data_IF_486623682500
#
_entry.id   IF_486623682500
#
_cell.length_a   1.000
_cell.length_b   1.000
_cell.length_c   1.000
_cell.angle_alpha   90.00
_cell.angle_beta   90.00
_cell.angle_gamma   90.00
#
_symmetry.space_group_name_H-M   'P 1'
#
loop_
_entity.id
_entity.type
_entity.pdbx_description
1 polymer ?
#
# COMPACT_ATOMS: atom_id res chain seq x y z
N UNK A 1 -20.20 -41.23 -16.52
CA UNK A 1 -20.80 -39.77 -15.73
C UNK A 1 -19.61 -40.23 -14.62
N UNK A 2 -19.26 -39.22 -13.99
CA UNK A 2 -18.14 -38.55 -13.29
C UNK A 2 -17.10 -38.25 -14.36
N UNK A 3 -16.53 -37.14 -14.16
CA UNK A 3 -16.61 -35.86 -13.17
C UNK A 3 -16.13 -34.57 -14.10
N UNK A 4 -17.08 -34.13 -14.50
CA UNK A 4 -16.85 -32.40 -14.59
C UNK A 4 -16.11 -31.47 -13.16
N UNK A 5 -15.11 -31.40 -12.72
CA UNK A 5 -14.59 -30.56 -12.24
C UNK A 5 -12.96 -30.24 -12.53
N UNK A 6 -13.39 -29.46 -14.03
CA UNK A 6 -12.10 -28.58 -13.79
C UNK A 6 -11.99 -27.40 -14.63
N UNK A 7 -12.80 -26.38 -14.02
CA UNK A 7 -13.32 -24.70 -14.09
C UNK A 7 -12.98 -24.32 -13.05
N UNK A 8 -13.04 -24.23 -11.93
CA UNK A 8 -12.77 -23.47 -11.15
C UNK A 8 -11.40 -23.47 -10.51
N UNK A 9 -9.97 -23.62 -10.95
CA UNK A 9 -9.23 -24.00 -9.96
C UNK A 9 -8.44 -22.55 -10.60
N UNK A 10 -8.55 -21.36 -10.77
CA UNK A 10 -7.77 -20.78 -10.83
C UNK A 10 -6.91 -21.02 -10.46
N UNK A 11 -5.61 -21.07 -11.31
CA UNK A 11 -4.66 -21.94 -10.69
C UNK A 11 -3.48 -21.15 -9.73
N UNK A 12 -3.76 -21.85 -8.71
CA UNK A 12 -3.44 -21.12 -6.72
C UNK A 12 -1.89 -21.00 -7.11
N UNK A 13 -1.12 -21.56 -8.22
CA UNK A 13 -0.09 -21.17 -8.47
C UNK A 13 0.17 -19.70 -9.28
N UNK A 14 -0.38 -19.83 -10.69
CA UNK A 14 -0.39 -18.71 -11.40
C UNK A 14 -1.00 -17.27 -10.25
N UNK A 15 -2.21 -17.25 -9.06
CA UNK A 15 -2.04 -16.34 -8.53
C UNK A 15 -0.96 -15.94 -7.45
N UNK A 16 -0.46 -16.88 -6.68
CA UNK A 16 0.69 -16.68 -5.68
C UNK A 16 1.80 -16.02 -7.08
N UNK A 17 2.03 -16.14 -8.08
CA UNK A 17 3.32 -15.29 -8.74
C UNK A 17 2.82 -14.25 -8.67
N UNK A 18 1.81 -13.82 -9.55
CA UNK A 18 0.91 -12.49 -9.57
C UNK A 18 1.26 -11.69 -8.30
N UNK A 19 1.10 -12.64 -7.33
CA UNK A 19 1.28 -12.13 -5.62
C UNK A 19 2.54 -11.06 -5.47
N UNK A 20 3.11 -12.51 -5.69
CA UNK A 20 4.44 -11.74 -5.95
C UNK A 20 5.26 -11.23 -6.53
N UNK A 21 4.93 -10.90 -7.84
CA UNK A 21 4.99 -9.46 -8.75
C UNK A 21 4.49 -8.33 -8.56
N UNK A 22 3.27 -8.67 -7.64
CA UNK A 22 2.81 -7.17 -7.19
C UNK A 22 3.01 -6.88 -5.87
N UNK A 23 3.90 -7.84 -4.84
CA UNK A 23 4.80 -7.67 -4.25
C UNK A 23 6.02 -7.09 -4.33
N UNK A 24 6.75 -7.30 -5.27
CA UNK A 24 7.86 -6.76 -5.65
C UNK A 24 7.40 -5.33 -6.12
N UNK A 25 6.47 -4.86 -7.09
CA UNK A 25 5.71 -3.97 -7.62
C UNK A 25 5.91 -2.85 -6.54
N UNK A 26 4.90 -2.89 -5.45
CA UNK A 26 4.53 -1.77 -4.49
C UNK A 26 5.73 -1.87 -3.56
N UNK A 27 6.40 -2.69 -2.96
CA UNK A 27 7.28 -2.75 -2.09
C UNK A 27 9.19 -2.17 -2.29
N UNK A 28 9.25 -2.33 -3.80
CA UNK A 28 10.87 -2.14 -4.36
C UNK A 28 11.09 -0.71 -4.09
N UNK A 29 10.42 0.41 -3.85
CA UNK A 29 10.69 2.06 -4.25
C UNK A 29 9.32 2.58 -3.09
N UNK A 30 10.45 2.65 -1.75
CA UNK A 30 9.15 3.41 -0.41
C UNK A 30 8.46 4.11 -0.85
N UNK A 31 9.13 5.48 -1.73
CA UNK A 31 8.45 6.55 -1.82
C UNK A 31 6.85 6.31 -2.90
N UNK A 32 7.16 5.14 -3.55
CA UNK A 32 5.43 4.94 -4.16
C UNK A 32 4.63 3.68 -3.44
N UNK A 33 5.24 3.18 -2.49
CA UNK A 33 4.64 2.54 -1.81
C UNK A 33 3.18 2.22 -1.48
N UNK A 34 3.18 3.46 -0.78
CA UNK A 34 1.49 4.39 -0.11
C UNK A 34 0.79 4.29 -1.07
N UNK A 35 1.18 5.01 -2.23
CA UNK A 35 0.16 5.21 -3.39
C UNK A 35 0.02 4.35 -4.20
N UNK A 36 1.05 3.16 -4.51
CA UNK A 36 0.39 2.11 -5.21
C UNK A 36 -0.54 1.15 -4.35
N UNK A 37 -0.02 1.13 -2.86
CA UNK A 37 -1.19 0.16 -2.14
C UNK A 37 -2.44 0.79 -2.15
N UNK A 38 -2.78 2.62 -2.01
CA UNK A 38 -3.84 2.95 -2.09
C UNK A 38 -4.86 2.77 -3.85
N UNK A 39 -4.06 3.46 -4.38
CA UNK A 39 -4.83 3.15 -5.92
C UNK A 39 -5.09 1.19 -5.86
N UNK A 40 -4.52 0.58 -5.53
CA UNK A 40 -5.10 -1.04 -5.63
C UNK A 40 -6.21 -1.45 -4.32
N UNK A 41 -6.14 -0.66 -3.55
CA UNK A 41 -7.55 -0.53 -2.77
C UNK A 41 -8.48 0.32 -3.23
N UNK A 42 -8.26 1.81 -3.49
CA UNK A 42 -9.04 2.32 -4.24
C UNK A 42 -9.93 1.92 -5.45
N UNK A 43 -9.63 0.89 -6.37
CA UNK A 43 -10.28 0.26 -7.48
C UNK A 43 -10.68 -0.86 -7.07
N UNK A 44 -10.85 -1.56 -5.72
CA UNK A 44 -11.66 -2.50 -5.75
C UNK A 44 -12.77 -2.68 -6.02
N UNK A 45 -13.72 -1.40 -6.44
CA UNK A 45 -14.53 -1.18 -7.20
C UNK A 45 -14.09 -0.66 -9.08
N UNK A 46 -14.42 -0.63 -9.77
CA UNK A 46 -14.11 -0.33 -10.88
C UNK A 46 -14.43 0.88 -10.86
N UNK A 47 -12.94 1.51 -11.52
CA UNK A 47 -12.67 3.23 -11.14
C UNK A 47 -12.70 3.77 -12.47
N UNK A 48 -13.04 5.15 -13.40
CA UNK A 48 -13.05 6.08 -14.47
C UNK A 48 -11.12 6.24 -14.11
N UNK A 49 -10.14 6.43 -15.48
CA UNK A 49 -8.91 6.98 -15.32
C UNK A 49 -9.04 8.02 -14.66
N UNK A 50 -9.54 8.90 -15.29
CA UNK A 50 -10.09 10.80 -14.54
C UNK A 50 -10.21 10.96 -12.97
N UNK A 51 -10.60 9.51 -12.64
CA UNK A 51 -11.47 9.29 -11.16
C UNK A 51 -9.95 8.82 -10.36
N UNK A 52 -9.19 8.34 -11.03
CA UNK A 52 -8.43 7.80 -9.91
C UNK A 52 -7.22 8.39 -10.06
N UNK A 53 -7.22 9.04 -11.13
CA UNK A 53 -6.14 10.53 -11.09
C UNK A 53 -6.34 11.43 -10.18
N UNK A 54 -7.90 12.12 -10.48
CA UNK A 54 -7.63 13.16 -9.18
C UNK A 54 -7.66 12.59 -7.82
N UNK A 55 -8.28 11.09 -7.67
CA UNK A 55 -8.10 11.13 -6.44
C UNK A 55 -6.67 10.52 -6.02
N UNK A 56 -5.61 9.81 -6.60
CA UNK A 56 -4.60 9.82 -6.07
C UNK A 56 -3.56 10.98 -6.14
N UNK A 57 -4.31 12.13 -7.08
CA UNK A 57 -3.73 13.60 -6.66
C UNK A 57 -4.07 14.41 -5.06
N UNK A 58 -4.78 13.93 -4.52
CA UNK A 58 -5.84 14.37 -3.08
C UNK A 58 -4.49 13.80 -2.01
N UNK A 59 -4.31 12.69 -2.62
CA UNK A 59 -3.00 11.85 -1.33
C UNK A 59 -2.02 12.55 -0.93
N UNK A 60 -1.54 12.80 0.15
CA UNK A 60 -0.56 13.37 0.79
C UNK A 60 0.88 12.64 0.26
N UNK A 61 0.65 11.56 0.12
CA UNK A 61 1.90 10.54 -0.24
C UNK A 61 2.20 10.69 -1.85
N UNK A 62 1.22 11.04 -2.33
CA UNK A 62 1.55 11.61 -3.70
C UNK A 62 2.47 12.43 -3.88
N UNK A 63 2.63 13.59 -3.04
CA UNK A 63 3.47 14.53 -3.34
C UNK A 63 4.87 13.99 -3.62
N UNK A 64 5.81 12.79 -3.00
CA UNK A 64 6.59 12.01 -3.06
C UNK A 64 7.01 11.63 -3.91
N UNK A 65 6.10 10.47 -4.32
CA UNK A 65 5.99 9.89 -5.81
C UNK A 65 6.81 10.18 -6.93
N UNK A 66 7.38 9.29 -7.95
CA UNK A 66 8.21 9.43 -8.49
C UNK A 66 7.72 9.72 -9.99
N UNK A 67 6.77 8.82 -9.88
CA UNK A 67 6.17 8.98 -10.86
C UNK A 67 4.25 9.53 -10.99
N UNK A 68 3.69 9.97 -12.62
CA UNK A 68 2.32 10.24 -12.55
C UNK A 68 1.67 9.24 -12.36
N UNK A 69 0.04 9.43 -11.88
CA UNK A 69 -0.86 9.02 -11.72
C UNK A 69 -0.82 7.80 -12.73
N UNK A 70 -1.02 7.90 -14.10
CA UNK A 70 -1.41 6.81 -14.80
C UNK A 70 -0.18 6.00 -15.02
N UNK A 71 1.18 6.57 -14.71
CA UNK A 71 2.45 5.41 -14.71
C UNK A 71 2.45 4.95 -13.79
N UNK A 72 2.01 5.11 -12.40
CA UNK A 72 1.63 4.02 -11.54
C UNK A 72 0.74 3.00 -11.44
N UNK A 73 -0.43 3.58 -12.06
CA UNK A 73 -1.44 2.54 -12.34
C UNK A 73 -0.97 1.37 -13.34
N UNK A 74 -0.07 2.29 -14.29
CA UNK A 74 0.23 1.06 -15.28
C UNK A 74 1.29 -0.44 -15.12
N UNK A 75 2.05 0.55 -13.71
CA UNK A 75 2.74 -0.05 -13.24
C UNK A 75 2.31 -1.62 -12.35
N UNK A 76 0.68 -1.08 -11.68
CA UNK A 76 0.20 -2.41 -11.06
C UNK A 76 -0.27 -2.90 -12.08
N UNK A 77 -1.18 -2.50 -13.08
CA UNK A 77 -1.65 -3.41 -14.31
C UNK A 77 -0.57 -4.70 -14.91
N UNK A 78 0.99 -3.71 -15.13
CA UNK A 78 1.67 -4.75 -15.76
C UNK A 78 2.35 -6.22 -14.61
N UNK A 79 2.26 -5.42 -13.54
CA UNK A 79 2.15 -6.42 -11.95
C UNK A 79 1.05 -7.58 -12.24
N UNK A 80 0.18 -7.58 -12.76
CA UNK A 80 -1.34 -7.94 -12.42
C UNK A 80 -1.92 -7.70 -10.84
N UNK A 81 -1.76 -6.33 -10.82
CA UNK A 81 -2.18 -5.82 -9.33
C UNK A 81 -3.88 -5.00 -10.01
N UNK A 82 -3.94 -4.44 -10.88
CA UNK A 82 -4.88 -4.18 -11.58
C UNK A 82 -5.37 -4.60 -12.91
N UNK A 83 -6.48 -4.82 -13.64
CA UNK A 83 -6.94 -5.01 -14.36
C UNK A 83 -7.25 -3.70 -15.51
N UNK A 84 -6.90 -3.44 -16.51
CA UNK A 84 -7.06 -1.99 -17.13
C UNK A 84 -8.39 -2.83 -18.41
N UNK A 85 -9.25 -1.61 -18.53
CA UNK A 85 -10.63 -2.35 -18.84
C UNK A 85 -11.41 -0.75 -19.84
N UNK A 86 -10.81 -1.10 -21.17
CA UNK A 86 -11.01 -0.13 -21.96
C UNK A 86 -12.62 -0.29 -22.83
N UNK A 87 -13.09 0.68 -22.76
CA UNK A 87 -14.58 0.84 -23.59
C UNK A 87 -14.82 1.81 -24.67
N UNK A 88 -15.63 1.00 -25.51
CA UNK A 88 -15.58 2.21 -27.15
C UNK A 88 -16.70 3.13 -26.62
N UNK A 89 -17.41 3.88 -27.92
CA UNK A 89 -18.08 5.47 -27.69
C UNK A 89 -19.62 4.46 -27.73
N UNK A 90 -19.86 3.19 -27.56
CA UNK A 90 -21.23 3.11 -27.13
C UNK A 90 -20.78 2.45 -25.55
N UNK A 91 -20.09 2.40 -25.11
CA UNK A 91 -19.96 1.67 -23.63
C UNK A 91 -19.49 0.32 -23.56
N UNK A 92 -19.55 -0.64 -24.95
CA UNK A 92 -18.88 -2.20 -24.87
C UNK A 92 -17.26 -2.24 -24.63
N UNK A 93 -16.92 -3.30 -24.18
CA UNK A 93 -15.40 -3.68 -23.64
C UNK A 93 -14.97 -3.66 -25.35
N UNK A 94 -13.80 -3.33 -25.21
CA UNK A 94 -12.49 -3.35 -26.22
C UNK A 94 -11.92 -4.48 -25.63
N UNK A 95 -11.85 -5.71 -26.61
CA UNK A 95 -11.08 -6.71 -26.51
C UNK A 95 -9.67 -6.33 -27.42
N UNK A 96 -8.38 -7.54 -27.20
CA UNK A 96 -7.72 -7.29 -27.68
C UNK A 96 -7.63 -7.83 -29.39
N UNK A 97 -8.28 -8.15 -29.46
CA UNK A 97 -8.75 -9.13 -31.09
C UNK A 97 -9.52 -7.76 -31.58
N UNK A 98 -10.38 -6.88 -30.95
CA UNK A 98 -10.84 -5.94 -31.40
C UNK A 98 -9.97 -4.53 -32.09
N UNK A 99 -8.61 -5.06 -31.50
CA UNK A 99 -7.46 -4.12 -32.04
C UNK A 99 -6.76 -5.06 -33.00
N UNK A 100 -6.65 -6.14 -33.34
CA UNK A 100 -6.00 -6.50 -34.49
C UNK A 100 -5.62 -5.81 -35.72
N UNK A 101 -4.60 -5.83 -35.60
CA UNK A 101 -4.50 -5.14 -37.49
C UNK A 101 -4.98 -3.66 -37.64
N UNK A 102 -5.14 -2.84 -36.29
CA UNK A 102 -5.46 -1.31 -36.24
C UNK A 102 -3.56 -0.66 -35.51
N UNK A 103 -3.70 0.26 -36.46
CA UNK A 103 -2.60 1.14 -35.91
C UNK A 103 -2.72 2.02 -34.44
N UNK A 104 -2.05 2.56 -34.31
CA UNK A 104 -1.83 3.02 -32.70
C UNK A 104 -2.82 4.47 -32.93
N UNK A 105 -3.30 5.26 -33.47
CA UNK A 105 -4.24 5.92 -33.95
C UNK A 105 -5.84 5.23 -34.05
N UNK A 106 -5.51 4.44 -34.80
CA UNK A 106 -6.97 3.46 -35.07
C UNK A 106 -7.56 3.08 -33.69
N UNK A 107 -6.41 2.27 -32.54
CA UNK A 107 -6.89 2.19 -31.44
C UNK A 107 -7.10 3.18 -30.66
N UNK A 108 -6.24 4.23 -30.77
CA UNK A 108 -6.95 5.69 -30.04
C UNK A 108 -8.48 5.83 -30.38
N UNK A 109 -9.22 6.17 -31.43
CA UNK A 109 -9.96 6.50 -31.76
C UNK A 109 -10.73 5.51 -31.70
N UNK A 110 -10.48 3.93 -30.98
CA UNK A 110 -11.67 2.86 -31.08
C UNK A 110 -11.71 2.98 -29.34
N UNK A 111 -10.40 3.30 -28.51
CA UNK A 111 -11.17 3.35 -26.99
C UNK A 111 -12.01 4.89 -26.67
N UNK A 112 -12.96 4.86 -26.10
CA UNK A 112 -13.05 5.75 -25.92
C UNK A 112 -13.00 6.53 -24.53
N UNK A 113 -13.07 5.15 -23.74
CA UNK A 113 -12.76 5.75 -22.12
C UNK A 113 -12.03 4.25 -21.41
N UNK A 114 -11.13 4.55 -20.50
CA UNK A 114 -10.30 3.77 -19.34
C UNK A 114 -11.04 4.13 -18.27
N UNK A 115 -10.75 2.07 -17.91
CA UNK A 115 -11.13 2.39 -16.15
C UNK A 115 -10.35 1.13 -15.52
N UNK A 116 -10.31 1.06 -14.25
CA UNK A 116 -8.99 0.09 -13.48
C UNK A 116 -9.60 -1.00 -12.75
N UNK A 117 -9.50 -1.80 -12.18
CA UNK A 117 -10.86 -2.95 -11.17
C UNK A 117 -9.16 -3.64 -10.65
N UNK A 118 -9.12 -3.44 -9.71
CA UNK A 118 -8.25 -4.79 -8.62
C UNK A 118 -8.47 -6.13 -9.12
N UNK A 119 -7.27 -6.87 -9.31
CA UNK A 119 -7.79 -7.71 -9.72
C UNK A 119 -7.73 -8.91 -8.20
N UNK A 120 -8.17 -10.23 -8.31
CA UNK A 120 -8.38 -10.73 -7.40
C UNK A 120 -6.73 -11.31 -6.32
N UNK A 121 -5.47 -11.20 -6.94
CA UNK A 121 -4.36 -11.38 -6.26
C UNK A 121 -3.92 -9.91 -5.68
N UNK A 122 -4.03 -8.39 -6.76
CA UNK A 122 -4.32 -7.14 -6.10
C UNK A 122 -5.31 -7.12 -4.61
N UNK A 123 -6.60 -7.52 -4.66
CA UNK A 123 -7.09 -7.85 -3.60
C UNK A 123 -6.56 -8.42 -2.05
N UNK A 124 -5.95 -9.38 -2.32
CA UNK A 124 -4.96 -10.56 -1.27
C UNK A 124 -3.68 -9.51 -1.20
N UNK A 125 -3.16 -8.86 -2.16
CA UNK A 125 -2.20 -8.15 -1.69
C UNK A 125 -2.53 -6.87 -0.83
N UNK A 126 -3.23 -6.30 -0.98
CA UNK A 126 -4.60 -5.24 0.11
C UNK A 126 -4.56 -5.64 1.44
N UNK A 127 -5.25 -6.71 1.52
CA UNK A 127 -5.57 -7.39 2.71
C UNK A 127 -4.21 -7.81 3.55
N UNK A 128 -3.43 -8.07 2.91
CA UNK A 128 -2.39 -8.78 3.54
C UNK A 128 -1.24 -7.67 3.39
N UNK A 129 -1.49 -6.31 2.89
CA UNK A 129 -0.63 -5.06 3.80
C UNK A 129 -1.62 -3.58 4.46
N UNK A 130 -2.71 -4.16 4.50
CA UNK A 130 -3.70 -3.21 5.61
C UNK A 130 -2.85 -2.72 6.70
N UNK A 131 -2.71 -1.51 7.05
CA UNK A 131 -1.86 -1.01 8.07
C UNK A 131 -2.15 -1.49 9.53
N UNK A 132 -3.04 -2.02 9.62
CA UNK A 132 -2.94 -3.06 10.32
C UNK A 132 -2.12 -4.47 11.07
N UNK A 133 -2.45 -5.02 9.60
CA UNK A 133 -2.07 -6.00 9.40
C UNK A 133 0.03 -5.78 10.07
N UNK A 134 0.23 -4.43 8.79
CA UNK A 134 1.61 -3.75 9.31
C UNK A 134 1.96 -3.82 10.60
N UNK A 135 1.05 -3.22 11.29
CA UNK A 135 1.27 -2.94 12.75
C UNK A 135 1.70 -3.79 13.46
N UNK A 136 0.75 -4.74 13.31
CA UNK A 136 1.03 -6.34 14.17
C UNK A 136 2.27 -7.10 13.98
N UNK A 137 2.50 -6.85 12.60
CA UNK A 137 4.13 -7.95 12.37
C UNK A 137 4.90 -6.73 13.16
N UNK A 138 5.06 -5.53 12.73
CA UNK A 138 5.85 -4.62 13.35
C UNK A 138 6.29 -4.60 15.19
N UNK A 139 5.05 -4.88 15.89
CA UNK A 139 5.39 -5.79 17.05
C UNK A 139 5.44 -6.66 17.20
N UNK A 140 5.23 -7.87 16.47
CA UNK A 140 5.64 -8.85 16.56
C UNK A 140 6.77 -9.54 16.23
N UNK A 141 7.98 -8.53 15.44
CA UNK A 141 9.03 -8.41 14.69
C UNK A 141 10.30 -8.21 15.49
N UNK A 142 10.16 -7.69 16.76
CA UNK A 142 10.83 -6.82 17.75
C UNK A 142 9.93 -7.19 18.89
N UNK A 143 9.27 -8.23 19.58
CA UNK A 143 8.78 -8.23 20.54
C UNK A 143 9.31 -6.98 22.04
N UNK A 144 10.54 -7.12 21.99
CA UNK A 144 11.16 -6.58 22.92
C UNK A 144 11.13 -4.44 22.96
N UNK A 145 11.09 -4.23 21.69
CA UNK A 145 10.37 -2.96 21.25
C UNK A 145 8.82 -2.24 21.40
N UNK A 146 8.16 -3.83 21.54
CA UNK A 146 6.59 -3.25 21.42
C UNK A 146 5.72 -2.39 22.10
N UNK A 147 6.13 -2.26 23.65
CA UNK A 147 5.84 -1.17 24.47
C UNK A 147 6.38 -0.06 24.10
N UNK A 148 7.58 0.15 23.59
CA UNK A 148 8.07 1.26 23.05
C UNK A 148 7.50 2.04 21.87
N UNK A 149 6.80 1.36 20.62
CA UNK A 149 5.63 1.63 19.75
C UNK A 149 4.65 2.07 20.63
N UNK A 150 4.13 1.46 21.61
CA UNK A 150 2.69 1.73 21.79
C UNK A 150 2.70 2.64 22.59
N UNK A 151 3.82 3.09 23.64
CA UNK A 151 4.15 4.93 23.90
C UNK A 151 4.15 5.74 23.40
N UNK A 152 5.00 5.64 21.91
CA UNK A 152 5.09 6.29 21.23
C UNK A 152 3.61 6.60 20.71
N UNK A 153 2.98 5.83 19.78
CA UNK A 153 1.65 6.27 19.59
C UNK A 153 0.60 6.88 20.68
N UNK A 154 0.75 6.15 21.94
CA UNK A 154 -0.07 7.33 23.02
C UNK A 154 0.73 8.84 23.24
N UNK A 155 1.43 9.01 22.83
CA UNK A 155 2.62 10.09 23.16
C UNK A 155 1.53 10.98 21.60
N UNK A 156 2.16 10.46 20.54
CA UNK A 156 1.36 11.01 19.27
C UNK A 156 -0.16 11.21 19.38
N UNK A 157 -0.96 10.44 19.88
CA UNK A 157 -2.19 10.65 19.99
C UNK A 157 -2.55 12.31 20.50
N UNK A 158 -2.50 12.12 21.89
CA UNK A 158 -2.34 13.48 22.82
C UNK A 158 -2.43 14.72 22.09
N UNK A 159 -1.77 15.16 21.15
CA UNK A 159 -0.87 16.28 19.60
C UNK A 159 -0.05 15.58 18.89
N UNK A 160 -0.15 16.53 17.97
CA UNK A 160 0.89 16.48 17.07
C UNK A 160 2.68 16.69 17.49
N UNK A 161 3.16 15.75 17.18
CA UNK A 161 4.57 15.58 18.15
C UNK A 161 6.02 16.41 16.77
N UNK A 162 6.79 17.17 17.41
CA UNK A 162 7.95 17.46 16.23
C UNK A 162 9.05 16.28 16.81
N UNK A 163 10.00 16.13 15.84
CA UNK A 163 11.37 15.58 15.72
C UNK A 163 11.81 15.38 17.35
N UNK A 164 12.24 16.39 18.11
CA UNK A 164 12.43 16.50 18.87
C UNK A 164 11.45 16.43 20.25
N UNK A 165 10.97 16.28 20.39
CA UNK A 165 9.94 15.81 21.63
C UNK A 165 9.69 14.48 21.29
N UNK A 166 10.09 13.53 20.03
CA UNK A 166 9.88 11.91 20.28
C UNK A 166 11.54 11.74 20.65
N UNK A 167 12.39 12.60 19.96
CA UNK A 167 13.88 12.25 20.07
C UNK A 167 13.93 12.33 22.17
N UNK A 168 12.64 13.23 22.60
CA UNK A 168 13.13 13.43 24.25
C UNK A 168 13.07 12.07 24.80
N UNK A 169 12.16 11.83 24.24
CA UNK A 169 10.79 10.43 24.94
C UNK A 169 11.53 9.52 24.57
N UNK A 170 12.44 8.70 23.96
CA UNK A 170 13.32 7.83 23.18
C UNK A 170 14.44 7.95 24.17
N UNK A 171 15.05 9.23 24.43
CA UNK A 171 16.34 9.22 25.11
C UNK A 171 17.02 8.59 25.97
N UNK A 172 17.38 7.53 25.77
CA UNK A 172 18.48 6.86 26.72
C UNK A 172 17.45 5.61 27.03
N UNK A 173 16.86 5.14 26.15
CA UNK A 173 16.27 4.03 26.39
C UNK A 173 16.66 2.50 25.77
N UNK A 174 16.97 1.90 26.26
CA UNK A 174 17.59 0.40 25.97
C UNK A 174 16.83 -0.42 24.72
N UNK A 175 15.70 0.29 24.02
CA UNK A 175 15.04 -0.05 22.61
C UNK A 175 15.84 0.55 21.85
N UNK A 176 16.52 1.38 22.09
CA UNK A 176 17.17 2.15 20.62
C UNK A 176 18.55 1.32 20.63
N UNK A 177 19.09 0.46 21.22
CA UNK A 177 19.95 -0.40 21.34
C UNK A 177 19.72 -1.28 20.34
N UNK A 178 20.98 -1.86 19.51
CA UNK A 178 20.99 -2.89 18.83
C UNK A 178 22.46 -3.53 18.64
N UNK A 179 22.30 -4.72 18.08
CA UNK A 179 23.27 -5.27 17.49
C UNK A 179 23.68 -5.36 15.92
N UNK A 180 24.83 -5.02 14.98
CA UNK A 180 25.28 -4.78 14.19
C UNK A 180 26.99 -5.87 14.06
N UNK A 181 26.84 -6.91 13.65
CA UNK A 181 27.73 -7.47 12.81
C UNK A 181 28.96 -7.51 14.21
N UNK A 182 28.63 -7.93 15.13
CA UNK A 182 28.53 -8.52 16.58
C UNK A 182 28.86 -7.04 17.68
N UNK A 183 28.96 -5.74 17.03
CA UNK A 183 29.00 -4.54 17.74
C UNK A 183 27.62 -3.70 18.51
N UNK A 184 27.59 -3.18 19.51
CA UNK A 184 26.78 -2.89 20.25
C UNK A 184 26.49 -1.34 19.35
N UNK A 185 25.32 -0.85 18.86
CA UNK A 185 24.95 0.39 18.30
C UNK A 185 23.87 0.96 18.66
N UNK A 186 23.66 2.34 18.90
CA UNK A 186 22.54 3.16 18.90
C UNK A 186 22.17 3.78 17.77
N UNK A 187 20.37 2.89 17.66
CA UNK A 187 19.59 3.50 17.19
C UNK A 187 19.20 4.81 16.83
N UNK A 188 18.86 5.72 15.55
CA UNK A 188 18.21 6.99 15.62
C UNK A 188 16.67 6.87 16.24
N UNK A 189 16.59 7.81 17.18
CA UNK A 189 14.80 7.78 16.96
C UNK A 189 13.83 8.19 15.94
N UNK A 190 14.27 8.59 14.99
CA UNK A 190 14.05 8.37 13.21
C UNK A 190 13.31 6.90 12.81
N UNK A 191 14.15 6.18 13.89
CA UNK A 191 14.30 4.46 13.01
C UNK A 191 12.49 4.16 13.64
N UNK A 192 12.34 4.44 14.83
CA UNK A 192 10.99 3.81 15.25
C UNK A 192 9.60 4.75 14.90
N UNK A 193 9.64 6.30 14.01
CA UNK A 193 9.06 7.01 13.32
C UNK A 193 8.79 6.64 12.33
N UNK A 194 9.81 6.40 11.31
CA UNK A 194 9.63 6.08 10.05
C UNK A 194 9.18 4.26 9.88
N UNK A 195 9.02 3.62 10.89
CA UNK A 195 8.72 2.20 11.08
C UNK A 195 7.23 2.29 10.96
N UNK A 196 6.90 3.33 12.06
CA UNK A 196 5.43 3.72 12.58
C UNK A 196 4.43 3.97 11.08
N UNK A 197 5.57 5.02 10.56
CA UNK A 197 5.03 5.44 9.41
C UNK A 197 5.00 4.71 8.04
N UNK A 198 5.72 3.87 7.86
CA UNK A 198 5.74 2.68 6.94
C UNK A 198 4.48 1.61 7.30
N UNK A 199 4.22 1.22 8.87
CA UNK A 199 2.99 0.23 8.73
C UNK A 199 1.70 1.18 8.75
N UNK A 200 1.93 2.52 8.69
CA UNK A 200 0.55 3.72 8.42
C UNK A 200 -0.33 3.81 9.21
N UNK A 201 0.55 4.16 10.63
CA UNK A 201 -0.36 4.16 11.81
C UNK A 201 0.52 6.05 11.78
N UNK A 202 1.45 6.26 11.58
CA UNK A 202 1.60 7.64 11.35
C UNK A 202 1.72 8.74 10.28
N UNK A 203 1.17 9.78 10.05
CA UNK A 203 1.82 11.13 8.79
C UNK A 203 2.20 12.06 9.09
N UNK A 204 2.98 12.44 8.76
CA UNK A 204 3.22 13.66 8.67
C UNK A 204 2.58 15.36 8.19
N UNK A 205 1.72 15.79 9.39
CA UNK A 205 0.98 16.95 9.08
C UNK A 205 1.38 18.17 10.11
N UNK A 206 2.47 19.10 9.91
CA UNK A 206 3.06 20.22 10.96
C UNK A 206 3.30 19.17 11.91
N UNK A 207 3.63 18.02 12.06
CA UNK A 207 4.14 17.23 13.49
C UNK A 207 3.51 15.73 12.86
N UNK A 208 4.42 14.91 13.49
CA UNK A 208 3.61 13.66 13.68
C UNK A 208 2.40 13.72 14.47
N UNK A 209 1.85 12.51 13.74
CA UNK A 209 -0.02 12.18 14.05
C UNK A 209 -0.34 11.31 14.15
N UNK A 210 -1.65 10.16 14.87
CA UNK A 210 -2.10 9.13 14.21
C UNK A 210 -2.66 9.07 12.96
N UNK A 211 -2.71 8.59 12.29
CA UNK A 211 -3.52 7.99 11.30
C UNK A 211 -4.77 7.76 11.97
N UNK A 212 -5.69 7.48 11.40
CA UNK A 212 -7.16 6.84 11.84
C UNK A 212 -7.03 5.59 11.79
N UNK A 213 -6.37 4.74 10.91
CA UNK A 213 -5.89 3.20 11.17
C UNK A 213 -5.25 3.24 12.34
N UNK A 214 -4.01 3.94 12.91
CA UNK A 214 -3.05 3.82 13.85
C UNK A 214 -3.90 4.76 15.10
N UNK A 215 -4.92 5.08 14.72
CA UNK A 215 -5.29 5.48 16.40
C UNK A 215 -6.73 4.41 16.46
N UNK A 216 -7.37 3.59 15.50
CA UNK A 216 -8.22 2.72 15.90
C UNK A 216 -7.50 1.48 16.12
N UNK A 217 -6.08 1.47 15.82
CA UNK A 217 -5.18 -0.07 15.89
C UNK A 217 -5.05 0.39 18.02
N UNK A 218 -4.48 1.53 18.27
CA UNK A 218 -4.24 1.17 19.11
C UNK A 218 -5.24 1.53 20.69
N UNK A 219 -6.84 2.17 19.79
CA UNK A 219 -7.88 1.64 20.93
C UNK A 219 -8.32 0.20 21.23
N UNK A 220 -8.28 -0.59 19.97
CA UNK A 220 -8.66 -1.97 20.36
C UNK A 220 -7.51 -2.69 21.15
N UNK A 221 -6.10 -2.29 21.03
CA UNK A 221 -5.34 -2.90 21.94
C UNK A 221 -5.60 -2.71 23.49
N UNK A 222 -5.89 -1.36 23.66
CA UNK A 222 -6.04 -1.21 25.00
C UNK A 222 -7.62 -1.70 25.76
N UNK A 223 -8.26 -2.05 24.51
CA UNK A 223 -9.65 -3.01 25.13
C UNK A 223 -9.48 -4.33 25.53
N UNK A 224 -8.46 -5.03 24.82
CA UNK A 224 -7.67 -5.86 25.20
C UNK A 224 -7.16 -6.22 26.28
N UNK A 225 -6.46 -5.08 27.02
CA UNK A 225 -5.99 -5.32 28.11
C UNK A 225 -6.68 -5.27 28.97
#
# INVERSE_FOLDING_TARGET
MTAMQDETVVDAKAVEDRLAAIEDAVCRHPLNREVLYRMLAYCAEERALDDLEREAASWPEFETATQNQYRLAEHLVRAGGLDRIERDERGAIVMEQDKEGLDEDAVDDLVRSVAFRTTEAGVRFVEQHRPRARLVELLQLAPERADVYIELLEFVRARPRAYNDIAELLRGRPALETVIDGERRRMQPSVFVDKLERSGALVWKEGWCLTEEGDAFLRDLKASE
#
